data_IF_683769457273
#
_entry.id   IF_683769457273
#
_cell.length_a   1.000
_cell.length_b   1.000
_cell.length_c   1.000
_cell.angle_alpha   90.00
_cell.angle_beta   90.00
_cell.angle_gamma   90.00
#
_symmetry.space_group_name_H-M   'P 1'
#
loop_
_entity.id
_entity.type
_entity.pdbx_description
1 polymer ?
#
# COMPACT_ATOMS: atom_id res chain seq x y z
N UNK A 1 -4.12 16.53 12.17
CA UNK A 1 -4.86 15.89 12.87
C UNK A 1 -4.42 14.62 13.76
N UNK A 2 -4.35 14.23 14.81
CA UNK A 2 -4.12 13.10 14.89
C UNK A 2 -4.91 12.55 15.49
N UNK A 3 -5.34 11.29 14.78
CA UNK A 3 -6.72 10.00 15.60
C UNK A 3 -6.64 10.23 16.68
N UNK A 4 -7.42 9.79 17.47
CA UNK A 4 -7.77 8.42 18.70
C UNK A 4 -7.46 7.56 18.55
N UNK A 5 -6.82 6.75 19.45
CA UNK A 5 -6.95 5.10 19.71
C UNK A 5 -8.24 4.35 19.29
N UNK A 6 -9.36 5.09 19.27
CA UNK A 6 -10.54 4.12 19.07
C UNK A 6 -11.00 4.57 17.49
N UNK A 7 -10.86 5.57 16.81
CA UNK A 7 -10.38 6.14 15.39
C UNK A 7 -9.19 5.09 14.48
N UNK A 8 -8.31 4.56 15.11
CA UNK A 8 -7.24 3.90 14.98
C UNK A 8 -7.77 2.48 14.78
N UNK A 9 -8.52 2.20 16.03
CA UNK A 9 -8.93 0.32 15.94
C UNK A 9 -10.33 0.17 15.13
N UNK A 10 -11.43 1.80 15.18
CA UNK A 10 -11.99 1.28 14.15
C UNK A 10 -11.91 1.37 12.64
N UNK A 11 -10.71 1.77 12.40
CA UNK A 11 -10.08 2.10 11.13
C UNK A 11 -9.91 0.67 10.70
N UNK A 12 -8.34 0.17 11.06
CA UNK A 12 -7.70 -1.38 11.15
C UNK A 12 -8.18 -2.17 11.56
N UNK A 13 -9.43 -2.60 12.10
CA UNK A 13 -10.51 -3.42 12.05
C UNK A 13 -11.70 -3.74 11.33
N UNK A 14 -11.60 -2.41 10.24
CA UNK A 14 -12.48 -2.96 9.01
C UNK A 14 -12.63 -4.55 8.18
N UNK A 15 -13.50 -4.98 7.95
CA UNK A 15 -13.35 -6.47 7.09
C UNK A 15 -12.67 -5.97 5.72
N UNK A 16 -12.00 -6.93 5.32
CA UNK A 16 -10.85 -6.79 4.61
C UNK A 16 -9.51 -5.35 4.57
N UNK A 17 -9.29 -4.83 5.92
CA UNK A 17 -8.53 -4.05 5.92
C UNK A 17 -7.29 -4.69 6.26
N UNK A 18 -5.83 -4.79 6.38
CA UNK A 18 -4.47 -5.59 6.83
C UNK A 18 -3.60 -4.39 6.63
N UNK A 19 -2.96 -4.73 7.96
CA UNK A 19 -1.43 -3.52 7.91
C UNK A 19 -0.78 -4.49 8.50
N UNK A 20 0.21 -4.35 7.56
CA UNK A 20 2.04 -4.85 8.21
C UNK A 20 3.14 -3.84 8.21
N UNK A 21 4.12 -4.23 9.56
CA UNK A 21 5.20 -3.45 9.48
C UNK A 21 6.13 -4.35 9.05
N UNK A 22 7.31 -3.30 7.99
CA UNK A 22 8.42 -4.08 7.51
C UNK A 22 9.49 -3.98 9.27
N UNK A 23 10.32 -4.51 9.07
CA UNK A 23 11.35 -5.01 10.12
C UNK A 23 12.79 -5.15 9.13
N UNK A 24 13.73 -4.55 9.46
CA UNK A 24 15.04 -5.34 8.63
C UNK A 24 16.03 -5.46 10.29
N UNK A 25 16.00 -6.32 10.18
CA UNK A 25 16.39 -6.93 11.72
C UNK A 25 15.54 -6.51 12.80
N UNK A 26 15.71 -5.62 13.70
CA UNK A 26 14.87 -5.39 14.65
C UNK A 26 14.23 -3.84 14.70
N UNK A 27 14.84 -2.97 13.51
CA UNK A 27 14.39 -1.61 13.25
C UNK A 27 12.95 -1.69 12.54
N UNK A 28 12.18 -0.82 12.58
CA UNK A 28 10.88 -0.91 11.96
C UNK A 28 11.42 0.18 10.25
N UNK A 29 11.04 -0.42 9.53
CA UNK A 29 11.86 0.12 8.64
C UNK A 29 10.86 0.84 7.14
N UNK A 30 9.11 -0.08 7.52
CA UNK A 30 8.21 0.93 7.30
C UNK A 30 6.46 -0.03 7.26
N UNK A 31 5.63 0.39 6.54
CA UNK A 31 4.55 0.05 6.79
C UNK A 31 3.87 0.02 5.13
N UNK A 32 2.60 -1.10 5.41
CA UNK A 32 2.12 -0.96 4.43
C UNK A 32 0.73 -1.77 5.15
N UNK A 33 -0.86 -0.94 4.33
CA UNK A 33 -1.95 -1.06 4.38
C UNK A 33 -2.57 -1.06 2.96
N UNK A 34 -3.31 -2.65 3.05
CA UNK A 34 -3.76 -3.23 2.08
C UNK A 34 -5.56 -3.02 3.00
N UNK A 35 -6.48 -2.89 1.39
CA UNK A 35 -7.51 -3.07 1.70
C UNK A 35 -7.92 -3.78 0.48
N UNK A 36 -8.98 -5.45 0.68
CA UNK A 36 -9.98 -6.22 0.01
C UNK A 36 -11.25 -5.38 -0.62
N UNK A 37 -11.14 -5.08 -1.55
CA UNK A 37 -13.14 -4.71 -1.54
C UNK A 37 -13.46 -5.92 -1.81
N UNK A 38 -14.80 -6.15 -1.89
CA UNK A 38 -16.16 -7.16 -2.06
C UNK A 38 -15.60 -7.54 -3.36
N UNK A 39 -15.19 -7.03 -4.32
CA UNK A 39 -15.44 -7.23 -6.07
C UNK A 39 -13.70 -8.21 -6.10
N UNK A 40 -13.14 -8.46 -5.32
CA UNK A 40 -11.85 -8.69 -5.37
C UNK A 40 -10.54 -7.99 -5.91
N UNK A 41 -10.63 -6.81 -6.04
CA UNK A 41 -9.99 -5.60 -6.09
C UNK A 41 -9.49 -5.49 -4.85
N UNK A 42 -7.85 -5.19 -4.78
CA UNK A 42 -6.83 -4.83 -3.38
C UNK A 42 -5.92 -3.92 -3.42
N UNK A 43 -6.28 -2.48 -2.74
CA UNK A 43 -5.81 -1.34 -3.06
C UNK A 43 -4.45 -1.35 -1.81
N UNK A 44 -3.45 -1.19 -2.32
CA UNK A 44 -2.53 -0.69 -1.20
C UNK A 44 -2.38 0.47 -1.29
N UNK A 45 -2.94 1.08 -0.56
CA UNK A 45 -3.85 2.59 0.29
C UNK A 45 -2.96 3.23 1.06
N UNK A 46 -1.56 2.65 2.02
CA UNK A 46 -0.67 2.58 2.65
C UNK A 46 0.45 2.04 2.13
N UNK A 47 1.41 2.86 1.60
CA UNK A 47 3.00 2.39 1.26
C UNK A 47 4.13 3.12 1.88
N UNK A 48 4.52 2.95 2.59
CA UNK A 48 6.09 3.75 2.93
C UNK A 48 6.91 3.11 3.78
N UNK A 49 8.64 3.48 3.32
CA UNK A 49 9.59 3.43 4.19
C UNK A 49 9.62 4.34 5.10
N UNK A 50 10.19 4.63 6.56
CA UNK A 50 10.60 5.51 7.25
C UNK A 50 12.14 5.93 7.02
N UNK A 51 12.40 7.22 6.89
CA UNK A 51 13.42 8.55 5.96
C UNK A 51 14.66 7.50 6.20
N UNK A 52 15.18 6.93 7.28
CA UNK A 52 16.26 6.06 7.44
C UNK A 52 16.50 4.95 6.36
N UNK A 53 15.40 4.62 5.62
CA UNK A 53 15.34 3.50 4.84
C UNK A 53 15.14 3.81 3.20
N UNK A 54 15.00 5.31 3.05
CA UNK A 54 14.40 5.62 1.62
C UNK A 54 16.29 5.46 1.28
N UNK A 55 16.30 5.04 0.01
CA UNK A 55 17.73 5.68 -0.82
C UNK A 55 18.47 4.10 -0.73
N UNK A 56 17.96 3.34 0.25
CA UNK A 56 18.56 1.83 0.63
C UNK A 56 19.00 0.94 -0.53
N UNK A 57 17.61 1.02 -1.24
CA UNK A 57 17.21 -0.19 -1.93
C UNK A 57 16.31 -1.39 -1.35
N UNK A 58 15.90 -0.67 -0.29
CA UNK A 58 14.38 -1.89 0.57
C UNK A 58 13.20 -1.28 0.10
N UNK A 59 13.54 -0.21 -0.98
CA UNK A 59 11.77 -0.07 -1.43
C UNK A 59 10.91 -0.72 -2.65
N UNK A 60 12.79 -1.71 -3.23
CA UNK A 60 11.64 -2.57 -3.96
C UNK A 60 11.27 -3.88 -3.95
N UNK A 61 12.14 -4.18 -2.45
CA UNK A 61 12.06 -5.52 -1.72
C UNK A 61 10.65 -5.72 -0.95
N UNK A 62 10.54 -4.32 -0.48
CA UNK A 62 8.99 -4.08 0.66
C UNK A 62 8.01 -4.08 -0.55
N UNK A 63 8.15 -3.50 -1.73
CA UNK A 63 6.88 -3.15 -2.41
C UNK A 63 6.63 -4.76 -3.55
N UNK A 64 7.53 -5.67 -3.43
CA UNK A 64 6.94 -7.16 -4.10
C UNK A 64 6.59 -7.99 -3.00
N UNK A 65 6.72 -7.32 -1.37
CA UNK A 65 6.63 -8.60 -0.67
C UNK A 65 5.16 -7.75 -0.22
N UNK A 66 4.88 -6.49 -0.40
CA UNK A 66 3.39 -6.22 -0.01
C UNK A 66 2.55 -6.63 -1.16
N UNK A 67 3.04 -6.95 -2.82
CA UNK A 67 2.37 -6.67 -3.42
C UNK A 67 1.78 -8.22 -3.72
N UNK A 68 2.58 -9.17 -3.21
CA UNK A 68 2.59 -10.84 -2.63
C UNK A 68 1.24 -10.95 -1.65
N UNK A 69 1.44 -10.23 -0.30
CA UNK A 69 0.49 -10.27 0.62
C UNK A 69 -0.99 -9.65 -0.23
N UNK A 70 -0.74 -8.69 -0.91
CA UNK A 70 -2.21 -8.54 -1.58
C UNK A 70 -3.08 -9.44 -2.27
N UNK A 71 -2.11 -9.71 -2.91
CA UNK A 71 -2.74 -10.96 -4.11
C UNK A 71 -2.97 -12.25 -3.64
N UNK A 72 -2.53 -12.55 -2.08
CA UNK A 72 -3.04 -13.53 -1.34
C UNK A 72 -3.95 -13.12 -0.31
N UNK A 73 -4.53 -11.85 -0.61
CA UNK A 73 -5.76 -11.59 0.49
C UNK A 73 -7.02 -12.33 0.03
N UNK A 74 -8.23 -12.62 0.88
CA UNK A 74 -9.57 -12.57 0.46
C UNK A 74 -10.20 -11.42 0.46
N UNK A 75 -11.67 -11.23 -0.25
CA UNK A 75 -12.10 -10.15 -0.11
C UNK A 75 -12.81 -10.52 1.01
N UNK A 76 -13.92 -9.49 1.63
CA UNK A 76 -14.98 -9.81 2.46
C UNK A 76 -15.67 -10.52 2.16
N UNK A 77 -15.90 -10.47 0.71
CA UNK A 77 -17.13 -11.70 0.39
C UNK A 77 -16.71 -13.19 -0.10
N UNK A 78 -15.25 -13.02 0.39
CA UNK A 78 -14.65 -14.49 -0.17
C UNK A 78 -13.32 -14.85 -1.40
N UNK A 79 -13.83 -13.43 -1.77
CA UNK A 79 -13.61 -13.52 -2.79
C UNK A 79 -11.77 -13.41 -3.20
N UNK A 80 -11.53 -14.02 -4.17
CA UNK A 80 -9.49 -14.10 -4.68
C UNK A 80 -9.37 -12.74 -4.87
N UNK A 81 -8.44 -12.11 -4.71
CA UNK A 81 -7.88 -11.26 -5.44
C UNK A 81 -7.66 -11.41 -6.53
N UNK A 82 -7.83 -9.94 -7.78
CA UNK A 82 -8.05 -10.17 -9.29
C UNK A 82 -7.56 -8.90 -9.95
N UNK A 83 -7.44 -8.21 -8.84
CA UNK A 83 -6.63 -6.76 -9.47
C UNK A 83 -5.71 -6.42 -7.82
N UNK A 84 -4.33 -6.14 -8.09
CA UNK A 84 -3.81 -5.10 -7.09
C UNK A 84 -3.19 -3.63 -7.91
N UNK A 85 -4.11 -2.71 -7.15
CA UNK A 85 -3.89 -1.42 -7.43
C UNK A 85 -3.48 -0.37 -6.19
N UNK A 86 -2.74 0.81 -6.57
CA UNK A 86 -2.21 2.13 -6.05
C UNK A 86 -2.18 2.95 -6.73
N UNK A 87 -2.69 4.42 -5.80
CA UNK A 87 -2.40 5.78 -6.61
C UNK A 87 -1.26 6.41 -6.15
N UNK A 88 -1.11 7.00 -6.84
CA UNK A 88 0.46 8.14 -6.83
C UNK A 88 0.42 9.10 -7.52
N UNK A 89 0.70 10.14 -6.89
CA UNK A 89 0.73 11.27 -7.61
C UNK A 89 2.30 11.78 -7.75
N UNK A 90 2.25 13.23 -8.47
CA UNK A 90 3.29 13.36 -8.77
C UNK A 90 4.21 14.25 -7.41
N UNK A 91 3.48 13.85 -6.60
CA UNK A 91 4.16 14.91 -5.21
C UNK A 91 5.00 13.84 -4.60
N UNK A 92 4.64 12.41 -4.98
CA UNK A 92 5.33 11.63 -4.43
C UNK A 92 7.09 11.60 -4.26
N UNK A 93 7.67 10.58 -3.98
CA UNK A 93 8.77 10.58 -3.92
C UNK A 93 9.02 10.03 -5.29
N UNK A 94 10.27 10.77 -6.25
CA UNK A 94 10.80 11.11 -7.33
C UNK A 94 10.70 9.44 -8.17
N UNK A 95 10.72 8.26 -7.21
CA UNK A 95 11.73 6.93 -7.83
C UNK A 95 10.17 6.12 -6.97
N UNK A 96 8.68 6.69 -6.67
CA UNK A 96 7.68 5.84 -6.24
C UNK A 96 7.30 5.13 -7.88
N UNK A 97 7.10 6.27 -9.12
CA UNK A 97 6.67 5.61 -10.21
C UNK A 97 7.35 4.70 -10.95
N UNK A 98 8.70 5.25 -11.18
CA UNK A 98 9.99 4.14 -11.58
C UNK A 98 9.68 2.80 -10.80
N UNK A 99 9.07 2.65 -9.56
CA UNK A 99 9.37 1.55 -8.61
C UNK A 99 8.20 0.44 -8.84
N UNK A 100 7.19 1.21 -8.91
CA UNK A 100 5.40 0.79 -9.07
C UNK A 100 6.11 -0.01 -10.59
N UNK A 101 6.42 0.69 -11.33
CA UNK A 101 6.72 0.22 -13.13
C UNK A 101 7.63 -1.12 -13.00
N UNK A 102 8.36 -1.12 -12.15
CA UNK A 102 9.56 -2.16 -12.19
C UNK A 102 8.81 -3.37 -11.74
N UNK A 103 7.86 -3.30 -10.77
CA UNK A 103 7.23 -4.23 -10.12
C UNK A 103 5.85 -4.86 -11.01
N UNK A 104 5.63 -4.56 -12.88
CA UNK A 104 4.69 -5.05 -12.92
C UNK A 104 2.84 -4.10 -13.20
N UNK A 105 3.33 -2.92 -12.60
CA UNK A 105 2.29 -1.63 -11.76
C UNK A 105 2.17 -1.16 -13.65
N UNK A 106 0.77 -0.64 -14.36
CA UNK A 106 0.53 0.06 -15.06
C UNK A 106 -0.40 1.03 -15.06
N UNK A 107 -0.47 1.94 -15.64
CA UNK A 107 -1.39 3.31 -15.71
C UNK A 107 -2.57 2.37 -16.25
N UNK A 108 -3.71 2.59 -15.24
CA UNK A 108 -5.16 2.00 -15.22
C UNK A 108 -6.17 3.05 -15.51
N UNK A 109 -5.61 4.11 -14.55
CA UNK A 109 -6.46 5.85 -14.80
C UNK A 109 -5.62 7.04 -14.79
N UNK A 110 -6.11 8.14 -14.82
CA UNK A 110 -5.22 9.05 -14.43
C UNK A 110 -6.37 10.43 -13.84
N UNK A 111 -6.31 10.42 -13.06
CA UNK A 111 -7.13 12.09 -12.33
C UNK A 111 -6.25 13.45 -12.33
N UNK A 112 -6.99 13.96 -13.00
CA UNK A 112 -6.09 15.71 -12.56
C UNK A 112 -7.17 16.30 -11.51
N UNK A 113 -6.64 16.41 -10.44
CA UNK A 113 -6.98 17.21 -9.51
C UNK A 113 -6.73 18.77 -9.63
N UNK A 114 -7.85 19.33 -10.13
CA UNK A 114 -7.51 20.56 -10.41
C UNK A 114 -6.85 21.91 -9.17
N UNK A 115 -6.89 22.66 -9.16
CA UNK A 115 -6.25 23.73 -8.01
C UNK A 115 -7.70 24.28 -7.75
N UNK A 116 -8.49 23.94 -6.90
CA UNK A 116 -9.64 24.77 -6.51
C UNK A 116 -8.97 25.38 -5.30
#
# INVERSE_FOLDING_TARGET
>A
MSWSDAQWEEELSRPGVRVWIARVDEDVAGLVELEAEPNGDVGIVVFGLVPEFVGKGFGGAFLTLSTRLAWNMRAPSGAAARRVWLQTSSRDHPHARPNYEKRGFCVFRTEQRGMG
#
